data_IF_179771023086
#
_entry.id   IF_179771023086
#
_cell.length_a   1.000
_cell.length_b   1.000
_cell.length_c   1.000
_cell.angle_alpha   90.00
_cell.angle_beta   90.00
_cell.angle_gamma   90.00
#
_symmetry.space_group_name_H-M   'P 1'
#
loop_
_entity.id
_entity.type
_entity.pdbx_description
1 polymer ?
#
# COMPACT_ATOMS: atom_id res chain seq x y z
N UNK A 1 -16.34 -21.16 -47.82
CA UNK A 1 -17.05 -20.88 -46.56
C UNK A 1 -15.80 -20.30 -45.27
N UNK A 2 -15.68 -19.10 -45.48
CA UNK A 2 -15.35 -18.35 -44.35
C UNK A 2 -16.13 -16.64 -43.88
N UNK A 3 -17.14 -17.24 -44.02
CA UNK A 3 -18.49 -16.08 -43.28
C UNK A 3 -19.02 -16.92 -41.93
N UNK A 4 -18.85 -17.87 -41.75
CA UNK A 4 -19.34 -18.68 -40.15
C UNK A 4 -18.60 -18.43 -39.44
N UNK A 5 -17.30 -17.83 -39.27
CA UNK A 5 -16.45 -17.71 -38.33
C UNK A 5 -16.01 -16.64 -37.91
N UNK A 6 -17.10 -15.33 -38.42
CA UNK A 6 -17.00 -14.40 -37.75
C UNK A 6 -17.90 -13.71 -36.98
N UNK A 7 -19.46 -14.64 -37.09
CA UNK A 7 -20.60 -14.33 -36.78
C UNK A 7 -20.41 -15.23 -35.03
N UNK A 8 -19.79 -16.32 -35.05
CA UNK A 8 -19.34 -17.04 -33.95
C UNK A 8 -18.57 -16.01 -33.07
N UNK A 9 -17.41 -15.30 -33.61
CA UNK A 9 -16.89 -14.34 -32.60
C UNK A 9 -17.52 -12.72 -31.84
N UNK A 10 -18.55 -12.53 -32.33
CA UNK A 10 -19.41 -11.34 -31.83
C UNK A 10 -20.45 -11.98 -30.78
N UNK A 11 -21.06 -13.06 -30.43
CA UNK A 11 -22.13 -13.65 -29.22
C UNK A 11 -20.79 -14.14 -27.93
N UNK A 12 -19.37 -14.21 -28.16
CA UNK A 12 -18.56 -14.11 -27.13
C UNK A 12 -18.30 -12.98 -26.12
N UNK A 13 -19.04 -11.65 -26.63
CA UNK A 13 -18.44 -10.44 -26.22
C UNK A 13 -20.24 -9.70 -25.60
N UNK A 14 -20.90 -11.02 -25.97
CA UNK A 14 -22.51 -10.50 -25.44
C UNK A 14 -22.90 -12.01 -24.11
N UNK A 15 -21.93 -12.44 -23.22
CA UNK A 15 -22.40 -12.93 -22.40
C UNK A 15 -22.43 -12.26 -21.30
N UNK A 16 -23.45 -11.74 -20.46
CA UNK A 16 -23.43 -10.99 -19.12
C UNK A 16 -23.10 -11.81 -18.45
N UNK A 17 -22.30 -12.47 -17.69
CA UNK A 17 -22.30 -12.80 -16.36
C UNK A 17 -23.18 -12.60 -15.52
N UNK A 18 -24.27 -12.63 -15.44
CA UNK A 18 -25.56 -13.07 -14.27
C UNK A 18 -25.32 -14.36 -14.43
N UNK A 19 -23.97 -14.37 -13.62
CA UNK A 19 -23.74 -15.31 -12.29
C UNK A 19 -24.89 -15.19 -10.99
N UNK A 20 -25.97 -14.63 -11.40
CA UNK A 20 -26.89 -14.36 -9.88
C UNK A 20 -27.33 -15.71 -9.23
N UNK A 21 -26.57 -15.57 -7.96
CA UNK A 21 -27.19 -16.90 -7.17
C UNK A 21 -25.71 -17.74 -6.41
N UNK A 22 -25.43 -17.51 -4.98
CA UNK A 22 -26.36 -16.99 -4.14
C UNK A 22 -26.13 -16.37 -2.86
N UNK A 23 -25.79 -15.34 -2.16
CA UNK A 23 -25.77 -15.16 -0.51
C UNK A 23 -24.66 -15.64 -0.54
N UNK A 24 -23.64 -14.47 -0.12
CA UNK A 24 -22.89 -14.43 1.33
C UNK A 24 -23.21 -12.87 1.57
N UNK A 25 -24.31 -12.71 2.15
CA UNK A 25 -24.97 -11.32 2.66
C UNK A 25 -23.74 -11.60 4.09
N UNK A 26 -22.32 -10.84 4.18
CA UNK A 26 -21.83 -10.42 4.87
C UNK A 26 -22.01 -9.22 4.80
N UNK A 27 -22.87 -8.45 5.31
CA UNK A 27 -22.51 -7.48 6.01
C UNK A 27 -21.04 -6.93 7.41
N UNK A 28 -20.59 -7.90 6.25
CA UNK A 28 -18.91 -7.85 7.24
C UNK A 28 -18.42 -6.15 6.68
N UNK A 29 -18.98 -5.15 7.60
CA UNK A 29 -18.24 -4.24 7.95
C UNK A 29 -16.74 -4.72 8.29
N UNK A 30 -15.90 -4.36 7.76
CA UNK A 30 -14.34 -4.61 7.48
C UNK A 30 -14.10 -3.65 8.74
N UNK A 31 -13.29 -4.49 10.02
CA UNK A 31 -13.52 -3.71 10.98
C UNK A 31 -12.17 -2.70 10.93
N UNK A 32 -12.23 -1.84 11.42
CA UNK A 32 -11.16 -0.51 11.19
C UNK A 32 -9.93 -1.48 11.73
N UNK A 33 -9.99 -2.09 12.79
CA UNK A 33 -8.90 -3.16 13.27
C UNK A 33 -8.30 -4.34 11.40
N UNK A 34 -9.15 -4.73 11.18
CA UNK A 34 -8.92 -5.49 9.91
C UNK A 34 -8.12 -4.91 8.91
N UNK A 35 -8.88 -3.80 8.76
CA UNK A 35 -8.21 -2.47 7.69
C UNK A 35 -6.93 -2.24 7.91
N UNK A 36 -6.55 -2.09 9.30
CA UNK A 36 -4.83 -1.94 9.96
C UNK A 36 -4.08 -2.88 9.88
N UNK A 37 -4.79 -4.19 9.93
CA UNK A 37 -3.95 -5.31 10.21
C UNK A 37 -3.38 -5.58 8.38
N UNK A 38 -4.81 -5.54 7.51
CA UNK A 38 -4.47 -6.10 6.27
C UNK A 38 -3.27 -4.86 5.40
N UNK A 39 -3.47 -3.50 6.11
CA UNK A 39 -2.25 -2.56 5.21
C UNK A 39 -1.45 -2.89 6.04
N UNK A 40 -1.07 -3.21 7.28
CA UNK A 40 0.00 -3.36 7.95
C UNK A 40 0.88 -4.85 7.00
N UNK A 41 0.25 -5.49 6.71
CA UNK A 41 0.79 -6.60 5.96
C UNK A 41 0.76 -6.65 4.58
N UNK A 42 -0.19 -5.98 4.09
CA UNK A 42 0.14 -5.72 2.24
C UNK A 42 1.42 -4.95 2.04
N UNK A 43 1.38 -3.92 3.00
CA UNK A 43 2.42 -2.78 2.80
C UNK A 43 3.83 -3.90 2.97
N UNK A 44 4.15 -4.46 4.20
CA UNK A 44 5.16 -5.19 4.18
C UNK A 44 5.55 -5.71 3.31
N UNK A 45 4.73 -6.93 3.13
CA UNK A 45 4.74 -8.13 1.75
C UNK A 45 5.69 -6.80 0.47
N UNK A 46 4.76 -5.86 0.01
CA UNK A 46 5.52 -4.80 -0.95
C UNK A 46 6.56 -4.72 -0.70
N UNK A 47 7.00 -4.25 0.74
CA UNK A 47 8.12 -3.68 0.91
C UNK A 47 9.56 -4.87 1.12
N UNK A 48 9.68 -6.20 1.39
CA UNK A 48 10.10 -7.16 1.25
C UNK A 48 10.64 -7.51 0.21
N UNK A 49 9.38 -7.43 -1.06
CA UNK A 49 9.65 -7.97 -2.48
C UNK A 49 10.58 -6.89 -3.09
N UNK A 50 10.56 -5.38 -2.92
CA UNK A 50 11.40 -4.61 -2.91
C UNK A 50 12.85 -4.72 -2.62
N UNK A 51 13.12 -4.68 -0.97
CA UNK A 51 14.57 -4.72 -0.82
C UNK A 51 14.69 -6.48 -1.27
N UNK A 52 14.32 -7.25 -1.63
CA UNK A 52 15.13 -7.91 -2.08
C UNK A 52 15.48 -7.99 -3.50
N UNK A 53 14.96 -7.17 -4.22
CA UNK A 53 14.74 -7.12 -5.65
C UNK A 53 15.98 -6.09 -5.68
N UNK A 54 16.02 -4.84 -5.46
CA UNK A 54 17.04 -3.62 -5.37
C UNK A 54 18.13 -3.95 -3.87
N UNK A 55 18.31 -4.63 -3.22
CA UNK A 55 19.46 -5.23 -2.77
C UNK A 55 20.07 -3.97 -1.67
N UNK A 56 19.34 -2.62 -1.21
CA UNK A 56 20.00 -1.50 -0.50
C UNK A 56 20.86 -2.21 0.62
N UNK A 57 21.41 -1.08 0.67
CA UNK A 57 22.61 -1.12 2.13
C UNK A 57 22.37 -1.27 3.25
N UNK A 58 22.86 -1.74 4.77
CA UNK A 58 21.50 -1.71 5.84
C UNK A 58 22.33 -0.44 6.02
N UNK A 59 23.00 0.52 5.50
CA UNK A 59 22.89 2.09 6.31
C UNK A 59 22.17 2.60 5.76
N UNK A 60 22.00 2.66 4.27
CA UNK A 60 20.82 3.24 3.34
C UNK A 60 19.53 2.87 4.49
N UNK A 61 19.40 1.87 4.54
CA UNK A 61 18.16 1.44 5.15
C UNK A 61 17.59 2.36 6.49
N UNK A 62 18.99 2.37 7.89
CA UNK A 62 18.49 2.91 8.97
C UNK A 62 17.93 4.26 8.53
N UNK A 63 18.41 5.02 7.99
CA UNK A 63 17.86 6.68 7.14
C UNK A 63 16.83 6.55 7.36
N UNK A 64 16.12 5.69 6.19
CA UNK A 64 14.71 5.33 5.48
C UNK A 64 14.16 5.28 6.96
N UNK A 65 14.41 4.34 7.88
CA UNK A 65 13.71 3.54 8.82
C UNK A 65 13.46 5.22 9.84
N UNK A 66 14.38 5.65 10.02
CA UNK A 66 14.33 7.03 10.89
C UNK A 66 13.07 7.96 10.56
N UNK A 67 13.51 8.20 9.03
CA UNK A 67 12.11 9.13 8.43
C UNK A 67 10.64 8.47 8.50
N UNK A 68 10.79 6.96 7.96
CA UNK A 68 9.71 6.12 8.51
C UNK A 68 8.62 6.39 9.85
N UNK A 69 9.79 6.18 10.87
CA UNK A 69 8.89 6.31 11.96
C UNK A 69 8.50 7.57 12.51
N UNK A 70 9.39 8.84 11.85
CA UNK A 70 8.84 10.03 11.83
C UNK A 70 7.99 10.64 11.61
N UNK A 71 7.58 9.89 9.75
CA UNK A 71 6.35 10.15 9.36
C UNK A 71 4.74 9.45 9.87
N UNK A 72 4.97 8.10 10.53
CA UNK A 72 4.50 7.28 11.25
C UNK A 72 3.86 8.17 12.48
N UNK A 73 4.53 8.95 13.42
CA UNK A 73 4.02 9.52 14.72
C UNK A 73 3.28 11.40 14.04
N UNK A 74 3.70 11.69 12.89
CA UNK A 74 3.37 12.63 12.76
C UNK A 74 1.96 12.78 11.90
N UNK A 75 1.47 11.30 11.01
CA UNK A 75 0.54 11.44 10.48
C UNK A 75 -0.25 11.06 11.24
N UNK A 76 -0.63 10.01 12.27
CA UNK A 76 -0.90 9.19 13.84
C UNK A 76 -1.72 10.67 14.00
N UNK A 77 -0.81 11.98 14.37
CA UNK A 77 -1.10 12.92 15.07
C UNK A 77 -1.81 13.87 14.56
N UNK A 78 -2.14 13.64 13.12
CA UNK A 78 -3.44 14.11 12.01
C UNK A 78 -2.42 15.22 11.92
N UNK A 79 -1.06 15.68 11.96
CA UNK A 79 -0.04 16.43 10.97
C UNK A 79 0.38 16.58 9.38
N UNK A 80 0.22 15.33 9.19
CA UNK A 80 0.49 15.45 8.02
C UNK A 80 -0.54 14.21 7.13
N UNK A 81 -0.43 14.51 6.10
CA UNK A 81 -1.41 13.21 5.22
C UNK A 81 -0.29 12.59 4.03
N UNK A 82 -0.85 12.21 3.33
CA UNK A 82 0.00 11.38 1.71
C UNK A 82 0.99 12.71 1.35
N UNK A 83 0.27 13.46 1.12
CA UNK A 83 1.11 15.00 0.35
C UNK A 83 2.48 15.38 0.86
N UNK A 84 1.73 15.43 2.40
CA UNK A 84 2.88 16.07 3.19
C UNK A 84 4.01 15.26 3.50
N UNK A 85 3.78 13.79 3.34
CA UNK A 85 4.42 12.86 3.74
C UNK A 85 5.54 13.06 1.98
N UNK A 86 5.32 12.91 1.02
CA UNK A 86 5.95 13.18 -0.34
C UNK A 86 6.80 14.48 -0.31
N UNK A 87 6.57 15.41 0.37
CA UNK A 87 7.30 16.78 0.48
C UNK A 87 8.25 16.35 1.47
N UNK A 88 7.96 15.95 2.70
CA UNK A 88 9.08 15.40 3.84
C UNK A 88 10.09 14.54 3.06
N UNK A 89 9.61 13.47 1.91
CA UNK A 89 10.68 12.96 1.43
C UNK A 89 11.32 13.60 0.99
N UNK A 90 11.27 14.70 0.23
CA UNK A 90 11.69 15.33 -1.20
C UNK A 90 13.17 16.66 -0.04
N UNK A 91 12.83 16.61 1.40
CA UNK A 91 13.37 17.50 2.24
C UNK A 91 14.26 17.11 3.07
N UNK A 92 13.92 15.27 3.98
CA UNK A 92 14.36 14.66 4.76
C UNK A 92 15.28 14.23 4.11
N UNK A 93 14.94 13.44 3.25
CA UNK A 93 16.03 11.95 2.72
C UNK A 93 17.14 12.56 1.66
N UNK A 94 18.25 12.27 1.59
CA UNK A 94 18.57 12.18 0.33
C UNK A 94 17.99 11.58 -0.92
N UNK A 95 18.27 12.05 -2.21
CA UNK A 95 18.00 11.59 -3.20
C UNK A 95 18.23 10.00 -3.90
N UNK A 96 19.07 9.43 -3.18
CA UNK A 96 19.55 7.90 -3.40
C UNK A 96 17.93 7.04 -2.11
N UNK A 97 17.71 7.74 -1.56
CA UNK A 97 16.15 7.13 -0.66
C UNK A 97 14.94 7.22 -1.08
N UNK A 98 14.78 8.55 -2.40
CA UNK A 98 13.66 8.79 -2.66
C UNK A 98 12.57 7.59 -3.74
N UNK A 99 13.28 7.26 -4.34
CA UNK A 99 12.77 6.33 -5.14
C UNK A 99 12.19 5.00 -3.81
N UNK A 100 12.41 4.82 -3.11
CA UNK A 100 11.84 3.08 -1.16
C UNK A 100 11.19 4.44 -1.07
N UNK A 101 11.26 5.14 -0.72
CA UNK A 101 10.45 6.13 -0.07
C UNK A 101 9.00 6.54 -0.84
N UNK A 102 9.59 6.79 -1.97
CA UNK A 102 7.77 7.41 -2.61
C UNK A 102 7.14 6.09 -3.46
N UNK A 103 8.03 5.13 -3.01
CA UNK A 103 7.21 3.74 -3.18
C UNK A 103 6.62 3.24 -2.23
N UNK A 104 7.15 3.34 -1.16
CA UNK A 104 6.16 3.02 0.42
C UNK A 104 5.05 3.98 0.29
N UNK A 105 5.34 5.45 -0.31
CA UNK A 105 3.60 6.48 -0.21
C UNK A 105 2.96 5.52 -1.74
N UNK A 106 3.42 5.59 -2.45
CA UNK A 106 1.98 5.40 -3.59
C UNK A 106 1.84 3.95 -3.08
N UNK A 107 2.16 2.58 -2.68
CA UNK A 107 1.91 1.66 -2.13
C UNK A 107 0.76 1.87 -0.95
N UNK A 108 1.09 2.88 -0.01
CA UNK A 108 -0.02 3.04 0.95
C UNK A 108 -0.95 3.92 -0.04
N UNK A 109 -0.82 4.29 -0.63
CA UNK A 109 -1.95 5.71 -1.11
C UNK A 109 -3.01 4.79 -1.82
N UNK A 110 -2.71 3.67 -2.51
CA UNK A 110 -3.19 3.00 -3.29
C UNK A 110 -4.08 2.08 -2.64
N UNK A 111 -3.65 1.61 -1.44
CA UNK A 111 -4.19 0.86 -0.04
C UNK A 111 -5.68 1.54 0.58
N UNK A 112 -5.22 2.66 0.63
CA UNK A 112 -5.93 3.85 1.05
C UNK A 112 -6.80 4.19 0.34
N UNK A 113 -7.15 4.55 -0.98
CA UNK A 113 -7.75 5.46 -2.02
C UNK A 113 -8.53 3.65 -2.35
N UNK A 114 -8.30 2.60 -2.74
CA UNK A 114 -9.26 1.42 -2.71
C UNK A 114 -9.84 0.70 -1.60
N UNK A 115 -9.83 1.13 -0.53
CA UNK A 115 -10.44 1.06 1.05
C UNK A 115 -11.06 1.74 1.46
N UNK A 116 -10.64 3.14 1.35
CA UNK A 116 -11.23 4.49 1.47
C UNK A 116 -12.32 5.47 0.32
N UNK A 117 -13.06 5.00 -0.42
CA UNK A 117 -13.41 5.78 -1.97
C UNK A 117 -13.93 7.24 -1.58
N UNK A 118 -13.64 8.00 -0.29
CA UNK A 118 -13.47 9.19 0.44
C UNK A 118 -12.80 9.14 1.82
N UNK A 119 -11.90 9.46 1.35
CA UNK A 119 -10.54 9.27 2.52
C UNK A 119 -10.51 10.61 2.90
N UNK A 120 -11.26 11.46 2.45
CA UNK A 120 -11.22 13.41 2.89
C UNK A 120 -12.39 13.48 3.91
N UNK A 121 -13.53 12.28 3.79
CA UNK A 121 -14.43 12.81 5.01
C UNK A 121 -14.56 11.30 6.14
N UNK A 122 -13.23 10.85 6.14
CA UNK A 122 -12.92 9.72 6.97
C UNK A 122 -10.83 9.89 7.60
N UNK A 123 -11.06 11.39 7.63
CA UNK A 123 -9.53 11.67 8.08
C UNK A 123 -8.74 10.68 9.02
N UNK A 124 -9.49 10.88 10.50
CA UNK A 124 -8.98 9.77 11.13
C UNK A 124 -8.67 8.55 11.01
N UNK A 125 -9.65 7.76 10.64
CA UNK A 125 -9.46 6.51 9.32
C UNK A 125 -8.60 6.22 8.43
N UNK A 126 -8.29 7.49 8.02
CA UNK A 126 -7.22 7.37 6.60
C UNK A 126 -6.03 7.31 7.46
N UNK A 127 -5.64 8.30 8.23
CA UNK A 127 -4.51 8.74 9.22
C UNK A 127 -4.03 7.49 10.14
N UNK A 128 -4.67 6.52 10.57
CA UNK A 128 -4.95 5.72 11.13
C UNK A 128 -4.47 4.43 9.97
N UNK A 129 -4.91 4.24 8.72
CA UNK A 129 -4.05 3.41 7.76
C UNK A 129 -3.19 3.43 7.21
N UNK A 130 -2.46 5.22 7.09
CA UNK A 130 -1.45 5.36 6.55
C UNK A 130 -0.67 4.80 7.38
N UNK A 131 -0.95 5.37 8.96
CA UNK A 131 0.29 4.64 10.09
C UNK A 131 0.38 3.27 9.96
N UNK A 132 -0.90 2.81 9.99
CA UNK A 132 -0.69 1.07 10.07
C UNK A 132 0.46 0.52 8.52
N UNK A 133 0.23 1.49 7.77
CA UNK A 133 1.10 0.97 6.76
C UNK A 133 2.56 1.58 6.68
N UNK A 134 2.99 2.52 6.93
CA UNK A 134 4.02 2.89 7.27
C UNK A 134 5.05 2.08 8.61
N UNK A 135 3.90 1.86 9.59
CA UNK A 135 4.32 0.61 10.53
C UNK A 135 4.88 -0.57 9.71
N UNK A 136 3.84 -1.22 8.68
CA UNK A 136 4.38 -2.70 7.97
C UNK A 136 6.05 -2.15 7.24
N UNK A 137 5.95 -0.91 6.42
CA UNK A 137 7.14 -0.56 5.87
C UNK A 137 8.77 -0.55 6.80
N UNK A 138 8.05 -0.19 8.53
CA UNK A 138 9.30 -0.20 8.75
C UNK A 138 9.75 -1.53 9.63
N UNK A 139 8.52 -2.35 9.60
CA UNK A 139 8.80 -3.65 10.24
C UNK A 139 9.86 -5.13 8.87
N UNK A 140 9.32 -4.58 7.94
CA UNK A 140 10.49 -5.22 6.60
C UNK A 140 11.52 -4.92 6.76
N UNK A 141 11.45 -3.77 6.64
CA UNK A 141 13.34 -3.00 6.87
C UNK A 141 14.06 -3.19 7.82
N UNK A 142 13.19 -3.59 9.20
CA UNK A 142 13.77 -4.38 10.38
C UNK A 142 14.12 -5.71 10.00
N UNK A 143 13.57 -6.72 9.41
CA UNK A 143 13.53 -7.84 8.89
C UNK A 143 14.98 -8.09 8.24
N UNK A 144 14.81 -6.85 6.92
CA UNK A 144 16.11 -7.24 5.84
C UNK A 144 17.07 -6.78 6.97
N UNK A 145 17.40 -5.28 7.50
CA UNK A 145 18.43 -5.39 8.02
C UNK A 145 19.39 -6.89 8.83
N UNK A 146 18.26 -7.10 9.92
CA UNK A 146 18.19 -8.08 10.88
C UNK A 146 18.73 -9.95 9.92
N UNK A 147 18.04 -9.95 9.14
CA UNK A 147 18.92 -11.30 7.99
C UNK A 147 20.17 -10.79 7.12
N UNK A 148 20.36 -9.52 7.07
CA UNK A 148 21.84 -9.09 6.51
C UNK A 148 23.13 -8.75 7.60
N UNK A 149 22.78 -8.82 8.87
CA UNK A 149 23.50 -8.99 10.05
C UNK A 149 24.19 -10.08 10.81
N UNK A 150 23.80 -11.21 9.82
CA UNK A 150 23.90 -12.56 10.53
C UNK A 150 24.69 -13.54 9.62
#
# INVERSE_FOLDING_TARGET
>A
MKKFLVLLMCFATLIPLVSGCSIFNSNQTVTQVELQENIEFFVKTAIRITLHETKPSVDDLKNLQAYLVTAQELVVSGLQDLEALRELVKQMLPDQYHVLAFTIVDVIERYVLSHLPDPDENVVRRNQLIGAGLGGAVDAIDEYVSLKSK
#
